data_IF_153970307699
#
_entry.id   IF_153970307699
#
_cell.length_a   1.000
_cell.length_b   1.000
_cell.length_c   1.000
_cell.angle_alpha   90.00
_cell.angle_beta   90.00
_cell.angle_gamma   90.00
#
_symmetry.space_group_name_H-M   'P 1'
#
loop_
_entity.id
_entity.type
_entity.pdbx_description
1 polymer ?
#
# COMPACT_ATOMS: atom_id res chain seq x y z
N UNK A 1 -13.06 -60.95 -10.16
CA UNK A 1 -12.49 -61.93 -11.57
C UNK A 1 -13.31 -62.53 -11.83
N UNK A 2 -12.86 -62.92 -13.21
CA UNK A 2 -12.15 -63.13 -14.41
C UNK A 2 -12.74 -62.60 -15.69
N UNK A 3 -12.52 -62.34 -16.56
CA UNK A 3 -11.39 -62.88 -17.36
C UNK A 3 -11.60 -61.70 -18.36
N UNK A 4 -10.36 -62.05 -19.70
CA UNK A 4 -9.47 -61.90 -20.30
C UNK A 4 -10.09 -60.88 -21.98
N UNK A 5 -10.06 -60.29 -23.06
CA UNK A 5 -8.72 -61.24 -23.42
C UNK A 5 -7.74 -59.34 -24.36
N UNK A 6 -6.92 -59.44 -24.90
CA UNK A 6 -6.08 -58.15 -25.95
C UNK A 6 -6.11 -58.64 -27.00
N UNK A 7 -5.86 -58.82 -28.03
CA UNK A 7 -4.61 -57.32 -28.25
C UNK A 7 -5.28 -57.00 -29.95
N UNK A 8 -4.99 -55.33 -30.41
CA UNK A 8 -4.54 -54.86 -31.61
C UNK A 8 -4.17 -55.54 -32.73
N UNK A 9 -3.76 -54.80 -33.92
CA UNK A 9 -3.79 -53.41 -34.74
C UNK A 9 -4.16 -53.14 -35.62
N UNK A 10 -3.38 -52.13 -36.38
CA UNK A 10 -3.27 -51.37 -37.74
C UNK A 10 -4.25 -51.18 -38.48
N UNK A 11 -4.19 -49.87 -39.36
CA UNK A 11 -3.25 -49.32 -39.95
C UNK A 11 -4.49 -47.88 -40.75
N UNK A 12 -3.47 -46.97 -40.73
CA UNK A 12 -3.43 -45.60 -42.24
C UNK A 12 -4.95 -45.18 -41.72
N UNK A 13 -5.09 -43.26 -42.28
CA UNK A 13 -3.86 -42.89 -43.15
C UNK A 13 -3.46 -41.19 -42.83
N UNK A 14 -2.58 -40.76 -42.86
CA UNK A 14 -1.84 -39.69 -42.81
C UNK A 14 -2.42 -38.09 -43.62
N UNK A 15 -3.05 -37.17 -42.55
CA UNK A 15 -3.31 -36.26 -43.65
C UNK A 15 -2.56 -35.07 -42.41
N UNK A 16 -1.61 -34.84 -42.64
CA UNK A 16 -1.42 -33.26 -42.15
C UNK A 16 -2.09 -32.32 -42.37
N UNK A 17 -2.54 -31.25 -41.44
CA UNK A 17 -2.49 -29.79 -41.37
C UNK A 17 -2.27 -28.80 -40.29
N UNK A 18 -0.73 -28.46 -40.24
CA UNK A 18 -0.73 -27.22 -39.19
C UNK A 18 -0.90 -26.02 -39.07
N UNK A 19 -1.88 -25.87 -38.46
CA UNK A 19 -2.39 -24.45 -38.34
C UNK A 19 -2.60 -24.03 -36.56
N UNK A 20 -1.09 -23.08 -36.34
CA UNK A 20 -1.79 -22.23 -36.00
C UNK A 20 -2.18 -21.49 -35.01
N UNK A 21 -1.08 -20.85 -34.07
CA UNK A 21 -1.49 -20.32 -32.76
C UNK A 21 -2.09 -19.13 -32.87
N UNK A 22 -3.54 -19.29 -31.65
CA UNK A 22 -3.54 -18.27 -30.89
C UNK A 22 -5.17 -18.06 -30.03
N UNK A 23 -5.20 -17.97 -28.73
CA UNK A 23 -6.14 -17.95 -28.47
C UNK A 23 -6.61 -16.12 -28.51
N UNK A 24 -8.12 -16.08 -28.31
CA UNK A 24 -8.13 -14.44 -28.61
C UNK A 24 -8.12 -13.42 -27.13
N UNK A 25 -6.86 -13.19 -26.92
CA UNK A 25 -6.60 -11.74 -26.19
C UNK A 25 -7.77 -10.54 -26.41
N UNK A 26 -8.95 -10.53 -25.96
CA UNK A 26 -9.05 -9.25 -26.64
C UNK A 26 -9.99 -8.95 -24.69
N UNK A 27 -9.45 -8.49 -23.81
CA UNK A 27 -10.23 -7.73 -22.66
C UNK A 27 -9.42 -6.77 -22.73
N UNK A 28 -10.44 -5.74 -22.75
CA UNK A 28 -10.06 -4.23 -23.10
C UNK A 28 -9.25 -3.94 -21.20
N UNK A 29 -8.01 -3.71 -20.85
CA UNK A 29 -7.57 -3.47 -19.92
C UNK A 29 -7.69 -2.04 -19.90
N UNK A 30 -8.47 -1.09 -19.10
CA UNK A 30 -8.20 0.44 -18.69
C UNK A 30 -7.19 1.01 -18.54
N UNK A 31 -6.16 1.22 -19.62
CA UNK A 31 -5.15 1.32 -19.08
C UNK A 31 -4.91 3.23 -18.68
N UNK A 32 -4.57 3.24 -17.45
CA UNK A 32 -4.22 4.23 -16.37
C UNK A 32 -2.95 4.75 -17.26
N UNK A 33 -3.61 5.85 -17.89
CA UNK A 33 -2.43 6.41 -18.39
C UNK A 33 -1.19 7.08 -17.61
N UNK A 34 0.09 7.46 -17.92
CA UNK A 34 1.39 7.81 -17.38
C UNK A 34 1.05 9.05 -17.26
N UNK A 35 0.16 9.23 -15.93
CA UNK A 35 0.26 10.72 -15.67
C UNK A 35 1.39 10.96 -15.24
N UNK A 36 2.40 11.78 -16.13
CA UNK A 36 3.55 12.34 -15.77
C UNK A 36 3.37 13.83 -14.79
N UNK A 37 3.39 13.32 -13.35
CA UNK A 37 3.05 14.53 -12.21
C UNK A 37 4.78 14.81 -12.33
N UNK A 38 4.78 16.00 -11.93
CA UNK A 38 6.41 16.49 -11.41
C UNK A 38 6.70 15.77 -10.03
N UNK A 39 7.74 14.85 -9.67
CA UNK A 39 8.16 14.47 -8.75
C UNK A 39 8.48 16.29 -8.02
N UNK A 40 7.18 16.81 -7.41
CA UNK A 40 7.86 18.14 -6.33
C UNK A 40 8.46 17.15 -5.46
N UNK A 41 9.84 16.76 -5.37
CA UNK A 41 10.57 16.84 -4.78
C UNK A 41 9.90 17.70 -3.30
N UNK A 42 10.18 17.10 -2.06
CA UNK A 42 9.78 18.06 -0.60
C UNK A 42 11.49 19.02 -0.53
N UNK A 43 11.67 19.95 -1.41
CA UNK A 43 12.35 20.28 -0.68
C UNK A 43 12.56 20.62 0.56
N UNK A 44 13.12 19.89 1.27
CA UNK A 44 13.76 19.66 2.86
C UNK A 44 14.18 21.07 3.22
N UNK A 45 12.91 21.25 4.40
CA UNK A 45 13.36 22.38 5.19
C UNK A 45 14.43 22.10 5.88
N UNK A 46 15.47 23.12 6.25
CA UNK A 46 16.45 22.48 7.35
C UNK A 46 15.91 22.18 8.54
N UNK A 47 16.19 21.59 9.52
CA UNK A 47 15.68 21.17 10.86
C UNK A 47 16.04 22.94 11.74
N UNK A 48 14.65 23.68 11.31
CA UNK A 48 14.72 24.83 12.03
C UNK A 48 14.37 24.11 13.32
N UNK A 49 15.46 24.25 14.41
CA UNK A 49 15.11 23.76 15.86
C UNK A 49 14.30 24.42 16.55
N UNK A 50 12.89 24.22 16.06
CA UNK A 50 12.02 25.39 16.82
C UNK A 50 11.60 24.89 18.28
N UNK A 51 12.22 25.37 19.50
CA UNK A 51 11.98 25.26 20.84
C UNK A 51 11.15 25.85 20.94
N UNK A 52 9.91 25.41 20.99
CA UNK A 52 8.60 25.83 21.56
C UNK A 52 7.88 25.19 22.89
N UNK A 53 7.57 25.45 23.78
CA UNK A 53 7.30 24.85 24.86
C UNK A 53 6.36 23.76 24.82
N UNK A 54 6.29 22.56 24.87
CA UNK A 54 5.70 21.01 25.09
C UNK A 54 4.00 21.56 25.47
N UNK A 55 3.26 21.31 24.17
CA UNK A 55 2.15 21.36 24.33
C UNK A 55 1.50 19.67 25.47
N UNK A 56 0.99 19.72 26.29
CA UNK A 56 0.73 18.42 26.75
C UNK A 56 0.01 17.65 25.92
N UNK A 57 0.86 16.90 25.66
CA UNK A 57 0.80 15.54 24.54
C UNK A 57 -0.46 14.84 25.67
N UNK A 58 -1.69 14.65 24.84
CA UNK A 58 -2.83 13.67 25.55
C UNK A 58 -2.15 12.78 24.67
N UNK A 59 -1.64 11.78 26.02
CA UNK A 59 -0.81 10.73 25.76
C UNK A 59 -1.34 9.37 25.07
N UNK A 60 -0.93 9.94 23.09
CA UNK A 60 -1.26 9.03 22.48
C UNK A 60 -1.36 7.34 22.90
N UNK A 61 -2.09 6.98 22.73
CA UNK A 61 -1.76 5.43 23.59
C UNK A 61 -1.17 4.69 22.63
N UNK A 62 -0.69 4.93 21.29
CA UNK A 62 0.12 4.34 20.13
C UNK A 62 1.56 3.78 20.82
N UNK A 63 2.05 2.67 21.38
CA UNK A 63 3.01 1.83 21.52
C UNK A 63 3.85 1.90 20.32
N UNK A 64 5.22 2.19 19.99
CA UNK A 64 5.97 1.62 18.91
C UNK A 64 6.66 0.51 19.12
N UNK A 65 5.86 -0.61 18.83
CA UNK A 65 6.33 -2.04 18.61
C UNK A 65 7.17 -2.33 17.94
N UNK A 66 6.99 -1.66 16.23
CA UNK A 66 7.60 -1.56 14.96
C UNK A 66 7.97 -0.47 14.71
N UNK A 67 9.24 -0.28 13.51
CA UNK A 67 8.86 0.79 12.91
C UNK A 67 7.87 0.94 11.86
N UNK A 68 7.69 2.28 11.33
CA UNK A 68 6.32 2.60 10.56
C UNK A 68 5.51 3.80 11.23
N UNK A 69 4.45 4.52 10.85
CA UNK A 69 3.90 5.57 10.67
C UNK A 69 2.37 5.05 11.32
N UNK A 70 1.86 5.51 12.23
CA UNK A 70 1.01 5.17 12.69
C UNK A 70 -0.02 6.13 13.12
N UNK A 71 -1.16 5.72 12.89
CA UNK A 71 -2.81 7.10 13.17
C UNK A 71 -3.18 7.09 14.79
N UNK A 72 -3.47 8.07 15.21
CA UNK A 72 -3.43 8.51 16.64
C UNK A 72 -5.01 8.22 16.83
N UNK A 73 -5.78 7.30 17.65
CA UNK A 73 -7.40 7.42 17.79
C UNK A 73 -7.94 7.90 17.99
N UNK A 74 -9.17 8.81 17.55
CA UNK A 74 -9.38 10.33 17.78
C UNK A 74 -8.94 11.35 18.44
N UNK A 75 -7.89 11.64 17.47
CA UNK A 75 -6.73 12.53 16.92
C UNK A 75 -6.19 12.48 15.46
N UNK A 76 -7.18 12.66 14.79
CA UNK A 76 -7.11 12.75 13.12
C UNK A 76 -6.14 13.50 12.73
N UNK A 77 -5.46 14.67 13.23
CA UNK A 77 -4.88 15.44 13.08
C UNK A 77 -3.54 15.14 13.86
N UNK A 78 -3.48 14.11 14.04
CA UNK A 78 -1.82 13.29 14.99
C UNK A 78 -1.57 11.83 14.13
N UNK A 79 0.10 11.95 14.03
CA UNK A 79 0.20 10.78 13.95
C UNK A 79 1.70 10.61 14.24
N UNK A 80 2.09 9.25 14.53
CA UNK A 80 3.07 8.65 14.91
C UNK A 80 4.01 8.30 14.29
N UNK A 81 5.41 8.58 14.23
CA UNK A 81 6.31 7.94 14.00
C UNK A 81 7.23 6.80 14.52
N UNK A 82 7.55 5.80 14.02
CA UNK A 82 8.32 4.91 15.04
C UNK A 82 9.63 4.40 14.27
N UNK A 83 10.73 4.70 14.78
CA UNK A 83 12.17 4.86 14.25
C UNK A 83 12.80 3.85 15.12
N UNK A 84 13.33 2.56 14.75
CA UNK A 84 14.56 2.12 14.94
C UNK A 84 15.66 2.54 15.79
N UNK A 85 15.69 2.42 17.45
CA UNK A 85 16.86 3.00 18.57
C UNK A 85 17.89 2.19 18.54
N UNK A 86 18.82 1.62 18.16
CA UNK A 86 19.68 0.53 19.00
C UNK A 86 18.57 -0.32 19.11
N UNK A 87 18.66 -0.74 20.79
CA UNK A 87 17.58 -2.11 20.70
C UNK A 87 15.83 -2.06 20.85
N UNK A 88 15.59 -0.50 20.48
CA UNK A 88 14.27 -0.56 20.69
C UNK A 88 13.50 0.80 19.63
N UNK A 89 12.72 1.36 19.96
CA UNK A 89 11.88 1.68 19.37
C UNK A 89 11.89 3.77 19.49
N UNK A 90 11.88 4.77 18.91
CA UNK A 90 11.86 5.93 18.99
C UNK A 90 10.67 6.48 18.65
N UNK A 91 9.97 7.43 19.09
CA UNK A 91 8.67 7.36 19.19
C UNK A 91 8.56 9.15 18.83
N UNK A 92 8.07 9.47 17.31
CA UNK A 92 7.70 11.02 17.35
C UNK A 92 6.39 11.23 17.05
N UNK A 93 5.92 12.26 17.62
CA UNK A 93 4.80 12.68 17.01
C UNK A 93 4.75 13.99 16.22
N UNK A 94 3.69 13.83 15.29
CA UNK A 94 3.71 14.72 14.15
C UNK A 94 1.79 15.40 14.30
N UNK A 95 1.81 16.15 14.09
CA UNK A 95 0.71 17.23 13.91
C UNK A 95 0.50 17.50 12.19
N UNK A 96 -0.54 17.06 11.51
CA UNK A 96 -0.98 17.08 10.53
C UNK A 96 -1.77 18.96 10.21
N UNK A 97 -0.86 19.19 9.25
CA UNK A 97 -1.49 20.71 8.68
C UNK A 97 -2.72 21.20 8.51
N UNK A 98 -3.08 22.38 9.14
CA UNK A 98 -4.62 22.43 9.42
C UNK A 98 -5.67 22.53 8.19
N UNK A 99 -6.73 21.46 8.37
CA UNK A 99 -7.49 21.07 7.83
C UNK A 99 -7.19 19.73 7.21
N UNK A 100 -6.08 19.65 7.17
CA UNK A 100 -6.02 17.64 6.76
C UNK A 100 -5.59 16.77 8.13
N UNK A 101 -6.00 15.58 7.43
CA UNK A 101 -5.66 14.24 8.45
C UNK A 101 -5.25 13.54 8.21
N UNK A 102 -4.24 12.74 9.39
CA UNK A 102 -3.37 11.96 8.77
C UNK A 102 -4.10 10.44 7.83
N UNK A 103 -3.48 10.12 6.67
CA UNK A 103 -3.96 8.94 5.43
C UNK A 103 -3.06 8.04 5.94
N UNK A 104 -3.50 6.92 6.84
CA UNK A 104 -2.75 5.69 6.33
C UNK A 104 -2.48 4.63 4.93
N UNK A 105 -3.47 5.15 4.78
CA UNK A 105 -3.12 4.59 2.94
C UNK A 105 -2.00 4.85 1.97
N UNK A 106 -1.64 6.00 2.33
CA UNK A 106 -0.76 7.20 1.47
C UNK A 106 0.62 7.12 2.53
N UNK A 107 0.31 7.10 3.76
CA UNK A 107 1.38 7.70 4.64
C UNK A 107 1.63 9.35 4.86
N UNK A 108 0.01 9.79 4.43
CA UNK A 108 0.65 11.58 4.33
C UNK A 108 -0.19 12.00 5.05
N UNK A 109 -0.61 13.40 5.52
CA UNK A 109 -1.69 14.23 6.09
C UNK A 109 -2.58 14.29 4.46
N UNK A 110 -3.92 14.38 4.57
CA UNK A 110 -5.00 13.75 3.19
C UNK A 110 -5.81 15.25 3.66
N UNK A 111 -6.82 15.25 2.95
CA UNK A 111 -8.41 15.70 3.35
C UNK A 111 -9.14 14.68 3.83
N UNK A 112 -9.80 15.41 4.85
CA UNK A 112 -10.71 14.49 5.54
C UNK A 112 -12.02 13.48 4.74
N UNK A 113 -11.91 13.91 3.57
CA UNK A 113 -13.26 13.21 2.50
C UNK A 113 -11.92 11.96 2.16
N UNK A 114 -10.92 11.89 1.92
CA UNK A 114 -10.46 10.73 1.55
C UNK A 114 -9.35 10.29 2.44
N UNK A 115 -9.19 10.61 3.37
CA UNK A 115 -8.15 9.84 3.76
C UNK A 115 -8.88 8.38 4.74
N UNK A 116 -10.16 8.31 4.57
CA UNK A 116 -11.01 7.08 4.90
C UNK A 116 -10.97 7.09 6.30
N UNK A 117 -10.56 7.26 7.27
CA UNK A 117 -10.43 7.18 8.78
C UNK A 117 -12.26 7.33 9.35
N UNK A 118 -12.75 6.13 9.29
CA UNK A 118 -14.07 6.11 10.03
C UNK A 118 -14.08 6.44 11.34
N UNK A 119 -12.97 6.87 12.40
CA UNK A 119 -13.07 7.49 13.75
C UNK A 119 -12.98 9.06 13.26
N UNK A 120 -13.26 9.90 12.23
CA UNK A 120 -12.48 11.05 12.04
C UNK A 120 -13.74 11.81 11.38
N UNK A 121 -15.24 11.44 11.25
CA UNK A 121 -16.46 11.89 10.27
C UNK A 121 -17.13 12.42 11.72
#
# INVERSE_FOLDING_TARGET
>A
YPSAAGPKPVAGDSKTNVADSKPPADRPQPEMEKSKQPAAEPKTPAPNKVTTPEPKSLQSEVKCTSEGFFGVKNNCNVFIRCVASGTGYSRYEFQCGPGTIWDEKINTCNHPSEAGRSDCK
#
